data_IF_361548641666
#
_entry.id   IF_361548641666
#
_cell.length_a   1.000
_cell.length_b   1.000
_cell.length_c   1.000
_cell.angle_alpha   90.00
_cell.angle_beta   90.00
_cell.angle_gamma   90.00
#
_symmetry.space_group_name_H-M   'P 1'
#
loop_
_entity.id
_entity.type
_entity.pdbx_description
1 polymer ?
#
# COMPACT_ATOMS: atom_id res chain seq x y z
N UNK A 1 -7.36 -4.90 69.87
CA UNK A 1 -6.62 -6.34 69.29
C UNK A 1 -6.10 -5.60 67.99
N UNK A 2 -4.95 -5.42 67.79
CA UNK A 2 -4.46 -5.53 66.44
C UNK A 2 -4.49 -6.84 65.20
N UNK A 3 -4.89 -6.96 64.42
CA UNK A 3 -4.28 -7.74 63.22
C UNK A 3 -3.72 -7.00 62.09
N UNK A 4 -2.48 -7.66 61.97
CA UNK A 4 -1.75 -6.75 60.97
C UNK A 4 -1.99 -8.28 59.46
N UNK A 5 -2.31 -7.61 58.30
CA UNK A 5 -2.58 -8.68 56.99
C UNK A 5 -1.46 -8.11 56.45
N UNK A 6 -0.81 -8.90 55.45
CA UNK A 6 0.43 -9.06 55.15
C UNK A 6 0.79 -8.70 53.46
N UNK A 7 0.80 -7.22 53.00
CA UNK A 7 1.73 -7.38 51.91
C UNK A 7 2.60 -8.15 51.10
N UNK A 8 2.05 -9.05 50.59
CA UNK A 8 3.57 -9.59 49.31
C UNK A 8 3.33 -8.89 47.92
N UNK A 9 4.75 -8.15 48.62
CA UNK A 9 5.03 -7.63 46.77
C UNK A 9 5.35 -8.82 45.61
N UNK A 10 4.62 -8.61 45.16
CA UNK A 10 5.11 -9.33 43.63
C UNK A 10 6.10 -8.34 42.72
N UNK A 11 7.55 -8.46 43.10
CA UNK A 11 8.44 -7.66 42.33
C UNK A 11 8.14 -8.19 40.96
N UNK A 12 7.20 -7.81 40.51
CA UNK A 12 7.16 -8.34 38.49
C UNK A 12 8.39 -7.65 38.15
N UNK A 13 9.60 -8.89 37.77
CA UNK A 13 11.09 -8.35 36.69
C UNK A 13 10.39 -8.03 35.19
N UNK A 14 10.60 -7.02 34.91
CA UNK A 14 10.17 -6.10 33.70
C UNK A 14 11.70 -6.80 33.20
N UNK A 15 12.19 -7.90 32.29
CA UNK A 15 12.95 -8.55 31.18
C UNK A 15 12.91 -7.23 30.32
N UNK A 16 13.98 -5.94 30.27
CA UNK A 16 13.82 -4.94 28.64
C UNK A 16 14.34 -5.85 28.12
N UNK A 17 14.32 -6.52 27.41
CA UNK A 17 14.76 -6.96 26.14
C UNK A 17 14.87 -5.81 25.23
N UNK A 18 15.76 -4.81 25.34
CA UNK A 18 16.31 -3.60 24.17
C UNK A 18 16.53 -4.22 22.80
N UNK A 19 15.43 -4.18 21.90
CA UNK A 19 15.84 -4.30 20.40
C UNK A 19 17.50 -3.53 20.04
N UNK A 20 18.36 -4.61 19.92
CA UNK A 20 19.93 -4.50 19.76
C UNK A 20 19.45 -3.54 18.41
N UNK A 21 20.23 -1.83 18.30
CA UNK A 21 20.49 -1.35 16.96
C UNK A 21 21.04 -1.83 16.45
N UNK A 22 20.91 -1.80 14.63
CA UNK A 22 21.31 -2.88 13.49
C UNK A 22 23.27 -1.92 13.52
N UNK A 23 24.06 -3.34 13.89
CA UNK A 23 25.47 -2.77 13.81
C UNK A 23 25.75 -1.93 12.66
N UNK A 24 26.82 -1.14 12.76
CA UNK A 24 27.34 -0.16 11.67
C UNK A 24 28.06 -1.20 10.47
N UNK A 25 27.99 -2.53 10.64
CA UNK A 25 28.59 -3.25 9.79
C UNK A 25 27.18 -3.90 8.81
N UNK A 26 25.95 -4.14 9.74
CA UNK A 26 25.04 -4.41 8.67
C UNK A 26 24.80 -3.11 7.84
N UNK A 27 24.36 -2.00 8.66
CA UNK A 27 24.39 -0.78 7.75
C UNK A 27 25.58 -0.54 6.18
N UNK A 28 26.38 -1.02 6.93
CA UNK A 28 27.58 -0.74 5.42
C UNK A 28 27.14 -2.03 4.53
N UNK A 29 27.05 -2.99 4.80
CA UNK A 29 26.50 -4.08 3.87
C UNK A 29 25.46 -4.05 2.83
N UNK A 30 24.41 -3.10 3.56
CA UNK A 30 23.14 -2.62 2.90
C UNK A 30 23.50 -1.55 1.85
N UNK A 31 24.86 -1.52 1.81
CA UNK A 31 25.47 -0.34 0.55
C UNK A 31 25.52 -0.90 -0.47
N UNK A 32 24.66 -1.56 -1.28
CA UNK A 32 24.44 -1.85 -2.75
C UNK A 32 25.15 -0.59 -3.60
N UNK A 33 26.01 -0.90 -4.77
CA UNK A 33 26.42 0.12 -5.47
C UNK A 33 25.26 1.59 -5.78
N UNK A 34 26.27 2.34 -5.34
CA UNK A 34 25.63 3.85 -5.32
C UNK A 34 24.76 4.28 -6.41
N UNK A 35 23.22 4.86 -6.11
CA UNK A 35 22.34 5.29 -7.05
C UNK A 35 23.26 6.45 -7.90
N UNK A 36 24.10 6.65 -9.33
CA UNK A 36 24.39 7.29 -9.47
C UNK A 36 23.25 8.66 -10.49
N UNK A 37 22.01 7.64 -10.95
CA UNK A 37 21.59 8.80 -11.76
C UNK A 37 20.11 8.56 -11.48
N UNK A 38 19.64 9.12 -10.09
CA UNK A 38 17.78 8.42 -9.89
C UNK A 38 16.96 9.08 -10.45
N UNK A 39 16.02 8.00 -11.08
CA UNK A 39 15.07 8.60 -11.77
C UNK A 39 14.17 9.44 -10.59
N UNK A 40 13.42 10.36 -11.36
CA UNK A 40 12.81 11.38 -10.82
C UNK A 40 10.88 10.89 -10.76
N UNK A 41 10.36 10.26 -9.84
CA UNK A 41 8.64 10.09 -9.36
C UNK A 41 8.20 11.35 -9.54
N UNK A 42 7.42 11.56 -10.61
CA UNK A 42 6.57 12.95 -10.58
C UNK A 42 5.02 12.55 -10.66
N UNK A 43 4.38 13.74 -9.63
CA UNK A 43 2.86 14.10 -9.84
C UNK A 43 2.60 13.01 -11.29
N UNK A 44 1.17 12.54 -11.10
CA UNK A 44 0.58 12.13 -12.56
C UNK A 44 -0.30 13.75 -13.04
N UNK A 45 -0.31 15.05 -12.63
CA UNK A 45 -1.13 16.05 -13.25
C UNK A 45 0.22 16.55 -13.90
N UNK A 46 1.44 15.98 -13.71
CA UNK A 46 2.57 16.94 -14.27
C UNK A 46 3.00 15.98 -15.79
N UNK A 47 2.60 14.82 -15.62
CA UNK A 47 2.87 13.88 -16.97
C UNK A 47 2.36 14.88 -18.05
N UNK A 48 3.14 15.00 -19.10
CA UNK A 48 2.53 15.07 -21.15
C UNK A 48 1.84 14.07 -20.99
N UNK A 49 0.84 14.06 -21.75
CA UNK A 49 -0.28 13.13 -22.32
C UNK A 49 0.33 12.18 -23.44
N UNK A 50 1.30 12.10 -23.51
CA UNK A 50 2.06 11.24 -24.00
C UNK A 50 2.53 10.12 -23.04
N UNK A 51 3.68 10.41 -22.13
CA UNK A 51 3.69 9.78 -20.61
C UNK A 51 2.80 9.45 -20.35
N UNK A 52 1.36 9.51 -19.78
CA UNK A 52 0.32 9.45 -19.53
C UNK A 52 -0.26 8.16 -20.58
N UNK A 53 -0.34 8.41 -21.57
CA UNK A 53 -0.54 7.44 -22.46
C UNK A 53 0.50 6.05 -22.16
N UNK A 54 1.48 6.17 -22.20
CA UNK A 54 2.93 4.99 -22.29
C UNK A 54 2.93 4.58 -21.10
N UNK A 55 2.54 5.31 -20.24
CA UNK A 55 2.32 4.38 -18.36
C UNK A 55 0.91 3.39 -18.69
N UNK A 56 -0.50 3.97 -18.98
CA UNK A 56 -1.69 3.18 -19.06
C UNK A 56 -1.01 2.10 -19.96
N UNK A 57 -1.01 2.50 -21.20
CA UNK A 57 -0.21 1.34 -22.27
C UNK A 57 0.80 0.39 -21.74
N UNK A 58 1.79 0.10 -21.00
CA UNK A 58 2.13 -0.19 -19.89
C UNK A 58 1.49 -1.56 -19.09
N UNK A 59 0.62 -0.48 -18.50
CA UNK A 59 -0.35 -1.36 -17.22
C UNK A 59 -0.99 -2.54 -17.90
N UNK A 60 -1.95 -1.74 -18.77
CA UNK A 60 -2.47 -2.74 -20.08
C UNK A 60 -1.75 -3.65 -21.02
N UNK A 61 -0.84 -3.95 -20.83
CA UNK A 61 0.08 -5.12 -21.70
C UNK A 61 0.36 -5.91 -19.76
N UNK A 62 0.72 -5.25 -18.87
CA UNK A 62 1.25 -6.04 -17.94
C UNK A 62 -0.23 -7.45 -17.80
N UNK A 63 -1.32 -6.41 -17.69
CA UNK A 63 -2.47 -7.44 -17.88
C UNK A 63 -2.97 -8.16 -18.54
N UNK A 64 -2.19 -8.21 -19.70
CA UNK A 64 -2.11 -9.16 -21.00
C UNK A 64 -1.06 -10.43 -20.95
N UNK A 65 -0.19 -9.62 -20.41
CA UNK A 65 1.15 -10.92 -20.04
C UNK A 65 0.55 -12.37 -19.03
N UNK A 66 1.21 -13.29 -19.75
CA UNK A 66 0.88 -14.42 -18.71
C UNK A 66 0.79 -14.94 -17.36
N UNK A 67 0.41 -15.12 -16.50
CA UNK A 67 0.86 -15.71 -15.40
C UNK A 67 2.15 -16.57 -15.53
N UNK A 68 2.80 -16.41 -14.02
CA UNK A 68 3.89 -16.93 -13.81
C UNK A 68 3.88 -18.18 -13.00
N UNK A 69 4.41 -19.14 -13.74
CA UNK A 69 4.21 -20.38 -12.66
C UNK A 69 4.74 -20.41 -11.31
N UNK A 70 5.96 -19.73 -11.08
CA UNK A 70 6.28 -19.24 -9.45
C UNK A 70 5.39 -19.17 -9.05
N UNK A 71 4.41 -17.97 -8.91
CA UNK A 71 3.06 -17.75 -7.95
C UNK A 71 2.85 -18.83 -7.22
N UNK A 72 3.03 -18.79 -6.11
CA UNK A 72 1.92 -19.92 -5.00
C UNK A 72 1.83 -18.86 -3.68
N UNK A 73 0.59 -19.19 -3.63
CA UNK A 73 -0.31 -19.12 -1.87
C UNK A 73 0.90 -19.78 -1.10
N UNK A 74 1.24 -18.51 -0.10
CA UNK A 74 2.04 -19.28 1.03
C UNK A 74 1.08 -18.62 2.65
N UNK A 75 0.52 -18.29 2.66
CA UNK A 75 -0.53 -17.74 3.86
C UNK A 75 -1.46 -18.79 3.76
N UNK A 76 -1.78 -19.00 4.78
CA UNK A 76 -3.09 -20.03 5.09
C UNK A 76 -4.99 -19.13 4.81
N UNK A 77 -4.66 -18.65 3.62
CA UNK A 77 -5.92 -18.02 3.61
C UNK A 77 -6.94 -19.27 3.30
N UNK A 78 -8.26 -19.37 4.10
CA UNK A 78 -9.33 -20.51 3.11
C UNK A 78 -10.59 -18.92 2.42
N UNK A 79 -10.88 -18.20 2.35
CA UNK A 79 -11.25 -17.44 1.90
C UNK A 79 -10.85 -16.32 0.67
N UNK A 80 -9.75 -17.51 0.36
CA UNK A 80 -9.58 -16.12 -0.97
C UNK A 80 -9.81 -17.63 -1.95
N UNK A 81 -10.32 -16.99 -3.51
CA UNK A 81 -10.56 -17.80 -4.57
C UNK A 81 -9.03 -18.17 -5.12
N UNK A 82 -8.88 -19.58 -5.45
CA UNK A 82 -7.99 -20.30 -6.50
C UNK A 82 -7.38 -19.60 -7.30
N UNK A 83 -5.85 -19.27 -7.62
CA UNK A 83 -5.09 -19.23 -8.56
C UNK A 83 -5.50 -19.43 -9.91
N UNK A 84 -5.73 -18.83 -10.63
CA UNK A 84 -6.28 -18.81 -11.67
C UNK A 84 -5.38 -19.19 -13.59
N UNK A 85 -5.15 -20.41 -13.75
CA UNK A 85 -4.30 -20.59 -14.49
C UNK A 85 -4.36 -19.55 -15.88
N UNK A 86 -5.44 -19.46 -16.40
CA UNK A 86 -5.50 -18.05 -17.23
C UNK A 86 -5.81 -16.41 -16.92
N UNK A 87 -5.34 -16.06 -15.68
CA UNK A 87 -5.21 -14.90 -15.35
C UNK A 87 -3.59 -14.34 -15.68
N UNK A 88 -3.45 -13.19 -15.33
CA UNK A 88 -2.42 -12.21 -16.50
C UNK A 88 -1.22 -12.66 -15.24
N UNK A 89 0.02 -11.63 -15.39
CA UNK A 89 1.07 -11.24 -14.72
C UNK A 89 0.42 -10.51 -13.31
N UNK A 90 -0.52 -9.17 -13.98
CA UNK A 90 -1.14 -8.22 -13.28
C UNK A 90 -2.19 -8.85 -12.06
N UNK A 91 -2.43 -9.79 -12.75
CA UNK A 91 -3.51 -10.58 -11.58
C UNK A 91 -2.52 -11.35 -10.34
N UNK A 92 -1.40 -11.58 -10.83
CA UNK A 92 -0.30 -12.47 -10.04
C UNK A 92 0.01 -11.20 -8.78
N UNK A 93 0.74 -10.32 -9.45
CA UNK A 93 0.67 -8.86 -8.33
C UNK A 93 -0.71 -8.78 -7.63
N UNK A 94 -1.95 -8.77 -8.51
CA UNK A 94 -2.74 -8.41 -7.31
C UNK A 94 -3.37 -9.70 -6.12
N UNK A 95 -3.00 -11.13 -6.60
CA UNK A 95 -2.75 -11.94 -5.60
C UNK A 95 -1.99 -12.24 -4.98
N UNK A 96 -0.57 -12.01 -4.73
CA UNK A 96 0.24 -11.92 -3.38
C UNK A 96 -0.07 -10.72 -2.61
N UNK A 97 -0.89 -9.36 -3.04
CA UNK A 97 -1.42 -8.73 -2.41
C UNK A 97 -3.01 -9.08 -1.35
N UNK A 98 -3.62 -10.16 -2.09
CA UNK A 98 -4.52 -10.88 -1.77
C UNK A 98 -3.87 -12.04 -1.05
N UNK A 99 -3.05 -12.69 -0.75
CA UNK A 99 -2.76 -13.90 0.24
C UNK A 99 -2.44 -13.42 1.31
N UNK A 100 -1.42 -12.05 1.51
CA UNK A 100 -0.24 -11.59 2.33
C UNK A 100 -1.54 -10.59 3.05
N UNK A 101 -2.13 -10.17 2.74
CA UNK A 101 -3.39 -8.90 3.08
C UNK A 101 -2.57 -8.84 4.68
N UNK A 102 -2.99 -10.15 5.53
CA UNK A 102 -2.83 -10.28 6.86
C UNK A 102 -1.95 -10.25 7.20
N UNK A 103 -0.03 -10.24 6.74
CA UNK A 103 1.35 -10.11 6.59
C UNK A 103 1.43 -8.85 6.66
N UNK A 104 1.09 -7.82 5.72
CA UNK A 104 1.61 -6.60 5.42
C UNK A 104 0.57 -5.32 5.46
N UNK A 105 -0.45 -5.41 5.97
CA UNK A 105 -1.17 -4.53 6.85
C UNK A 105 -1.17 -4.20 7.98
N UNK A 106 -1.10 -3.69 8.81
CA UNK A 106 -1.02 -3.37 10.63
C UNK A 106 -0.16 -3.77 11.36
N UNK A 107 1.24 -4.10 10.25
CA UNK A 107 2.33 -5.22 10.83
C UNK A 107 3.57 -3.75 10.66
N UNK A 108 4.94 -4.42 10.79
CA UNK A 108 6.28 -4.08 10.70
C UNK A 108 6.14 -3.98 9.14
N UNK A 109 5.61 -4.70 8.24
CA UNK A 109 5.93 -4.91 6.73
C UNK A 109 5.00 -3.97 5.80
N UNK A 110 4.01 -3.68 6.31
CA UNK A 110 3.20 -2.78 5.49
C UNK A 110 4.44 -1.43 4.55
N UNK A 111 5.38 -0.40 5.08
CA UNK A 111 5.70 0.50 4.86
C UNK A 111 6.86 0.26 3.19
N UNK A 112 7.83 -1.02 4.04
CA UNK A 112 8.62 -1.88 3.78
C UNK A 112 8.03 -2.97 2.17
N UNK A 113 7.16 -3.18 2.18
CA UNK A 113 6.57 -4.21 1.72
C UNK A 113 5.86 -2.91 0.07
N UNK A 114 5.11 -2.36 0.83
CA UNK A 114 4.27 -1.22 -0.30
C UNK A 114 5.44 -0.79 -0.92
N UNK A 115 6.26 -0.20 -0.96
CA UNK A 115 7.55 0.59 -1.28
C UNK A 115 8.37 -0.88 -2.35
N UNK A 116 8.17 -1.83 -1.92
CA UNK A 116 9.03 -2.77 -2.52
C UNK A 116 8.24 -3.09 -3.69
N UNK A 117 6.72 -3.41 -3.35
CA UNK A 117 5.30 -3.77 -4.47
C UNK A 117 5.20 -3.12 -5.43
N UNK A 118 5.43 -1.50 -5.33
CA UNK A 118 5.38 -0.36 -6.32
C UNK A 118 6.77 0.17 -6.96
N UNK A 119 7.71 -0.98 -6.14
CA UNK A 119 8.69 -0.72 -7.14
C UNK A 119 8.99 -1.94 -8.43
N UNK A 120 8.85 -3.20 -7.90
CA UNK A 120 8.37 -4.66 -8.64
C UNK A 120 6.93 -3.88 -9.92
N UNK A 121 5.84 -3.58 -9.53
CA UNK A 121 5.52 -2.93 -10.52
C UNK A 121 6.02 -2.25 -11.71
N UNK A 122 6.41 -0.84 -11.90
CA UNK A 122 6.76 -0.29 -12.76
C UNK A 122 8.28 -1.08 -13.14
N UNK A 123 9.13 -1.87 -11.97
CA UNK A 123 9.72 -2.81 -12.99
C UNK A 123 9.25 -3.53 -13.89
N UNK A 124 8.28 -4.35 -14.10
CA UNK A 124 7.38 -5.52 -14.34
C UNK A 124 7.19 -4.90 -15.65
N UNK A 125 6.20 -3.44 -15.49
CA UNK A 125 6.13 -2.34 -16.87
C UNK A 125 7.69 -2.35 -17.34
N UNK A 126 8.34 -2.09 -17.16
CA UNK A 126 9.65 -1.95 -17.88
C UNK A 126 10.14 -3.38 -18.54
N UNK A 127 10.28 -4.41 -17.94
CA UNK A 127 10.78 -5.68 -18.12
C UNK A 127 9.70 -6.42 -18.98
N UNK A 128 8.93 -6.66 -19.06
CA UNK A 128 7.82 -7.15 -19.94
C UNK A 128 6.81 -6.39 -20.65
N UNK A 129 6.86 -5.30 -20.56
CA UNK A 129 6.28 -4.03 -21.58
C UNK A 129 6.96 -3.17 -22.24
N UNK A 130 8.19 -2.27 -21.96
CA UNK A 130 8.90 -2.17 -22.45
C UNK A 130 8.84 -0.55 -22.41
N UNK A 131 8.06 -0.29 -20.71
CA UNK A 131 7.93 1.26 -20.30
C UNK A 131 9.04 2.03 -20.09
N UNK A 132 9.17 3.27 -20.73
CA UNK A 132 10.64 3.75 -20.51
C UNK A 132 10.59 5.30 -19.46
N UNK A 133 9.08 5.61 -18.81
CA UNK A 133 9.28 6.20 -17.81
C UNK A 133 9.02 5.70 -16.62
N UNK A 134 8.96 6.99 -16.02
CA UNK A 134 9.05 6.33 -14.04
C UNK A 134 7.77 5.97 -13.72
N UNK A 135 7.52 5.81 -12.04
CA UNK A 135 6.15 5.32 -11.48
C UNK A 135 5.55 6.86 -11.08
N UNK A 136 4.53 6.97 -11.77
CA UNK A 136 3.71 8.31 -10.87
C UNK A 136 3.02 8.35 -9.93
N UNK A 137 3.25 9.11 -8.81
CA UNK A 137 2.55 9.30 -7.56
C UNK A 137 1.28 10.12 -8.01
N UNK A 138 0.10 9.80 -6.83
CA UNK A 138 -1.00 10.59 -6.92
C UNK A 138 -1.32 11.51 -5.79
N UNK A 139 -1.24 12.44 -5.79
CA UNK A 139 -0.76 13.07 -4.28
C UNK A 139 -2.30 13.79 -4.63
N UNK A 140 -2.82 13.38 -3.41
CA UNK A 140 -4.76 13.51 -3.06
C UNK A 140 -5.29 14.33 -2.23
N UNK A 141 -3.92 14.93 -1.50
CA UNK A 141 -4.08 16.02 -0.65
C UNK A 141 -4.86 17.11 -1.82
N UNK A 142 -4.62 17.34 -3.15
CA UNK A 142 -5.16 18.37 -3.73
C UNK A 142 -6.22 18.25 -4.02
N UNK A 143 -6.61 17.12 -3.99
CA UNK A 143 -8.31 16.41 -4.53
C UNK A 143 -9.30 17.17 -3.08
N UNK A 144 -8.71 17.17 -2.01
CA UNK A 144 -9.73 17.04 -0.92
C UNK A 144 -10.85 18.51 -1.21
N UNK A 145 -11.06 19.31 -1.52
CA UNK A 145 -11.83 20.30 -1.84
C UNK A 145 -13.18 19.99 -3.02
N UNK A 146 -12.42 18.97 -3.79
CA UNK A 146 -13.29 18.72 -4.85
C UNK A 146 -12.81 17.59 -5.52
N UNK A 147 -12.96 16.50 -4.75
CA UNK A 147 -12.50 14.92 -5.13
C UNK A 147 -13.35 14.51 -6.18
N UNK A 148 -14.86 14.39 -6.64
CA UNK A 148 -15.13 13.69 -7.59
C UNK A 148 -15.54 14.63 -9.06
N UNK A 149 -14.61 15.62 -8.57
CA UNK A 149 -14.47 17.05 -10.03
C UNK A 149 -13.41 17.09 -10.34
N UNK A 150 -12.29 16.72 -9.74
CA UNK A 150 -10.69 16.47 -9.72
C UNK A 150 -10.48 16.55 -11.41
N UNK A 151 -9.51 16.73 -11.93
CA UNK A 151 -8.53 17.05 -13.13
C UNK A 151 -8.14 15.15 -13.00
N UNK A 152 -7.97 14.45 -12.03
CA UNK A 152 -7.59 13.09 -11.78
C UNK A 152 -8.38 12.08 -12.74
N UNK A 153 -9.89 12.36 -13.00
CA UNK A 153 -10.71 11.94 -13.09
C UNK A 153 -10.80 11.94 -14.82
N UNK A 154 -9.66 12.02 -15.53
CA UNK A 154 -9.66 12.46 -17.12
C UNK A 154 -10.57 11.11 -18.09
N UNK A 155 -11.33 11.56 -18.73
CA UNK A 155 -12.13 10.29 -19.66
C UNK A 155 -11.25 10.06 -20.92
N UNK A 156 -9.97 11.17 -21.24
CA UNK A 156 -9.50 10.44 -22.32
C UNK A 156 -9.18 8.57 -22.43
N UNK A 157 -9.60 7.94 -24.06
CA UNK A 157 -9.33 6.57 -23.36
C UNK A 157 -7.89 6.35 -23.38
N UNK A 158 -7.06 7.41 -23.63
CA UNK A 158 -6.10 6.69 -24.27
C UNK A 158 -4.53 7.39 -22.55
N UNK A 159 -5.16 8.60 -22.30
CA UNK A 159 -4.06 9.39 -21.46
C UNK A 159 -4.93 9.32 -20.16
N UNK A 160 -6.14 9.57 -20.35
CA UNK A 160 -7.06 9.65 -19.10
C UNK A 160 -7.18 8.35 -17.70
N UNK A 161 -7.06 8.63 -16.97
CA UNK A 161 -7.12 7.31 -15.55
C UNK A 161 -8.93 6.71 -15.96
N UNK A 162 -9.46 7.70 -15.88
CA UNK A 162 -11.25 7.12 -16.30
C UNK A 162 -11.64 7.67 -14.69
N UNK A 163 -13.24 7.99 -14.49
CA UNK A 163 -13.67 8.34 -13.45
C UNK A 163 -14.31 7.49 -12.95
N UNK A 164 -15.31 7.89 -12.28
CA UNK A 164 -16.26 6.79 -11.51
C UNK A 164 -16.82 5.80 -12.02
N UNK A 165 -17.37 4.78 -11.59
CA UNK A 165 -18.18 3.85 -12.94
C UNK A 165 -19.62 3.96 -12.57
N UNK A 166 -20.54 3.36 -13.24
CA UNK A 166 -21.85 3.58 -13.43
C UNK A 166 -22.72 2.79 -12.53
N UNK A 167 -23.65 3.13 -11.58
CA UNK A 167 -23.98 3.16 -10.54
C UNK A 167 -25.32 2.01 -11.13
N UNK A 168 -25.86 1.90 -11.81
CA UNK A 168 -26.56 0.88 -12.67
C UNK A 168 -26.06 -0.54 -13.39
N UNK A 169 -24.60 -0.50 -13.25
CA UNK A 169 -23.90 -1.59 -13.60
C UNK A 169 -23.16 -1.69 -13.08
N UNK A 170 -22.92 -2.46 -11.85
CA UNK A 170 -22.02 -2.80 -10.76
C UNK A 170 -20.78 -1.81 -10.73
N UNK A 171 -21.21 -0.16 -11.03
CA UNK A 171 -20.26 0.66 -10.56
C UNK A 171 -18.76 0.42 -11.95
N UNK A 172 -18.73 -0.53 -13.03
CA UNK A 172 -18.19 -0.40 -13.42
C UNK A 172 -17.76 0.93 -14.24
N UNK A 173 -16.35 1.10 -14.15
CA UNK A 173 -15.99 2.61 -15.34
C UNK A 173 -16.15 2.50 -16.81
N UNK A 174 -16.62 3.45 -17.20
CA UNK A 174 -17.32 3.54 -18.33
C UNK A 174 -16.35 4.50 -19.65
N UNK A 175 -15.04 4.59 -18.82
CA UNK A 175 -14.40 5.92 -19.65
C UNK A 175 -13.08 5.75 -19.29
N UNK A 176 -11.87 6.58 -19.87
CA UNK A 176 -10.75 7.02 -19.59
C UNK A 176 -9.79 5.13 -20.24
N UNK A 177 -8.72 5.09 -20.20
CA UNK A 177 -7.57 4.29 -20.36
C UNK A 177 -8.14 2.69 -19.98
N UNK A 178 -8.29 2.70 -19.09
CA UNK A 178 -8.65 1.28 -17.98
C UNK A 178 -9.88 0.86 -18.07
N UNK A 179 -11.14 1.44 -18.96
CA UNK A 179 -12.36 1.02 -19.11
C UNK A 179 -12.50 -0.87 -19.54
N UNK A 180 -11.91 -1.23 -20.35
CA UNK A 180 -11.44 -2.21 -20.84
C UNK A 180 -10.37 -3.49 -20.15
N UNK A 181 -10.21 -3.17 -19.67
CA UNK A 181 -9.39 -3.58 -18.70
C UNK A 181 -9.68 -4.81 -17.83
N UNK A 182 -9.69 -5.70 -18.13
CA UNK A 182 -10.24 -7.07 -17.32
C UNK A 182 -9.14 -7.48 -15.77
N UNK A 183 -9.92 -8.19 -15.12
CA UNK A 183 -8.73 -8.31 -13.96
C UNK A 183 -9.39 -9.84 -13.43
N UNK A 184 -8.95 -10.75 -12.97
CA UNK A 184 -9.33 -12.25 -12.74
C UNK A 184 -9.70 -12.16 -11.47
N UNK A 185 -9.84 -11.43 -10.22
CA UNK A 185 -10.19 -11.58 -9.07
C UNK A 185 -11.12 -10.66 -8.53
N UNK A 186 -11.98 -10.62 -7.42
CA UNK A 186 -12.34 -11.98 -6.81
C UNK A 186 -13.00 -13.03 -7.99
N UNK A 187 -13.57 -12.39 -9.06
CA UNK A 187 -14.05 -13.22 -10.45
C UNK A 187 -13.54 -12.15 -11.34
N UNK A 188 -14.12 -12.85 -12.64
CA UNK A 188 -13.32 -12.19 -13.64
C UNK A 188 -14.10 -10.95 -14.20
N UNK A 189 -13.60 -9.60 -14.35
CA UNK A 189 -14.61 -8.62 -14.25
C UNK A 189 -13.57 -7.18 -15.19
N UNK A 190 -14.03 -6.50 -15.15
CA UNK A 190 -13.39 -5.01 -15.66
C UNK A 190 -13.88 -4.09 -14.48
N UNK A 191 -12.51 -3.00 -14.38
CA UNK A 191 -12.31 -2.27 -13.11
C UNK A 191 -13.68 -1.58 -12.33
N UNK A 192 -13.93 -1.50 -11.20
CA UNK A 192 -14.92 -0.47 -11.01
C UNK A 192 -14.65 -0.09 -9.65
N UNK A 193 -15.91 1.66 -9.74
CA UNK A 193 -15.11 2.39 -8.60
C UNK A 193 -16.16 3.35 -8.41
N UNK A 194 -16.84 3.43 -7.36
CA UNK A 194 -17.55 3.84 -6.61
C UNK A 194 -17.13 4.87 -5.34
N UNK A 195 -18.06 6.63 -5.77
CA UNK A 195 -17.94 7.44 -5.00
C UNK A 195 -18.24 7.15 -3.76
N UNK A 196 -17.33 6.84 -2.81
CA UNK A 196 -18.14 7.21 -0.87
C UNK A 196 -17.37 8.05 -0.28
N UNK A 197 -18.12 9.31 -0.53
CA UNK A 197 -17.58 10.04 0.97
C UNK A 197 -17.33 10.00 2.21
N UNK A 198 -18.23 8.89 2.82
CA UNK A 198 -18.87 8.91 4.10
C UNK A 198 -18.94 6.50 4.10
N UNK A 199 -17.55 6.23 4.05
CA UNK A 199 -16.93 4.96 3.70
C UNK A 199 -17.25 3.96 5.00
N UNK A 200 -17.35 4.94 6.60
CA UNK A 200 -17.10 4.00 7.46
C UNK A 200 -18.72 4.46 8.22
N UNK A 201 -19.78 4.33 7.61
CA UNK A 201 -21.18 5.13 8.27
C UNK A 201 -21.38 3.85 8.81
N UNK A 202 -21.56 2.52 8.19
CA UNK A 202 -21.43 1.04 9.50
C UNK A 202 -20.75 0.91 9.80
N UNK A 203 -19.67 1.32 10.38
CA UNK A 203 -18.41 0.21 11.49
C UNK A 203 -18.22 1.23 12.21
N UNK A 204 -19.16 0.50 13.35
CA UNK A 204 -19.74 0.76 14.81
C UNK A 204 -18.27 1.29 15.51
N UNK A 205 -16.97 0.51 15.15
CA UNK A 205 -15.99 0.59 15.69
C UNK A 205 -14.96 1.66 15.51
N UNK A 206 -14.69 2.49 14.74
CA UNK A 206 -14.22 3.47 13.86
C UNK A 206 -15.06 5.20 14.77
N UNK A 207 -14.11 5.96 15.16
CA UNK A 207 -13.97 6.63 16.17
C UNK A 207 -15.09 7.64 15.84
N UNK A 208 -15.18 8.07 14.66
CA UNK A 208 -15.80 9.16 13.28
C UNK A 208 -16.54 8.44 12.42
N UNK A 209 -17.52 7.65 12.14
CA UNK A 209 -18.04 6.67 11.01
C UNK A 209 -18.51 7.92 10.14
N UNK A 210 -19.27 8.98 10.97
CA UNK A 210 -19.95 9.80 10.25
C UNK A 210 -18.66 10.83 9.55
N UNK A 211 -17.47 10.97 9.63
CA UNK A 211 -16.18 11.69 9.34
C UNK A 211 -15.87 11.18 7.62
N UNK A 212 -16.05 12.60 6.88
CA UNK A 212 -15.94 12.49 5.24
C UNK A 212 -14.62 11.83 5.03
N UNK A 213 -14.45 10.99 4.26
CA UNK A 213 -12.98 10.25 3.69
C UNK A 213 -11.56 11.06 3.55
N UNK A 214 -12.48 12.10 3.12
CA UNK A 214 -11.28 13.66 2.70
C UNK A 214 -11.07 14.49 3.91
N UNK A 215 -11.36 14.12 4.57
CA UNK A 215 -11.06 15.13 6.10
C UNK A 215 -9.10 13.86 6.38
N UNK A 216 -9.40 13.38 6.50
CA UNK A 216 -7.98 12.53 6.66
C UNK A 216 -6.87 12.28 5.41
N UNK A 217 -7.46 12.71 4.58
CA UNK A 217 -6.17 13.10 3.50
C UNK A 217 -6.33 14.69 3.02
N UNK A 218 -6.47 15.30 3.95
CA UNK A 218 -5.54 16.56 3.59
C UNK A 218 -4.45 16.93 4.02
N UNK A 219 -3.96 17.59 3.32
CA UNK A 219 -2.63 17.89 4.19
C UNK A 219 -2.22 18.52 5.13
N UNK A 220 -2.80 18.65 5.82
CA UNK A 220 -2.38 18.55 7.31
C UNK A 220 -2.24 17.45 7.85
N UNK A 221 -2.78 16.21 7.38
CA UNK A 221 -2.39 15.35 8.15
C UNK A 221 -0.85 14.49 7.48
N UNK A 222 -0.80 14.96 6.24
CA UNK A 222 0.35 14.41 5.99
C UNK A 222 1.51 15.28 6.11
N UNK A 223 1.15 16.66 7.23
CA UNK A 223 2.28 17.57 7.27
C UNK A 223 2.74 17.01 8.96
N UNK A 224 1.37 16.58 9.55
CA UNK A 224 1.51 16.09 10.61
C UNK A 224 2.45 14.74 10.73
N UNK A 225 1.92 13.51 9.77
CA UNK A 225 2.62 12.48 9.27
C UNK A 225 4.64 12.80 9.52
N UNK A 226 4.79 13.37 8.48
CA UNK A 226 6.14 14.35 7.99
C UNK A 226 6.59 14.61 9.42
N UNK A 227 6.01 15.38 10.40
CA UNK A 227 6.81 16.55 11.39
C UNK A 227 6.87 15.95 12.31
N UNK A 228 5.65 15.42 13.09
CA UNK A 228 5.37 15.06 14.46
C UNK A 228 6.43 13.65 14.80
N UNK A 229 6.39 13.11 13.92
CA UNK A 229 7.41 11.40 14.44
C UNK A 229 8.69 11.00 14.42
N UNK A 230 9.39 12.16 14.72
CA UNK A 230 11.12 12.06 14.60
C UNK A 230 11.63 10.97 15.68
N UNK A 231 12.25 9.98 14.66
CA UNK A 231 12.51 8.42 15.46
C UNK A 231 11.76 7.71 15.71
N UNK A 232 10.51 8.07 15.58
CA UNK A 232 9.35 7.16 15.70
C UNK A 232 8.68 6.70 14.80
N UNK A 233 9.33 5.45 13.87
CA UNK A 233 8.49 4.60 13.26
C UNK A 233 7.85 4.28 13.13
N UNK A 234 6.89 3.60 14.40
CA UNK A 234 5.78 2.98 15.05
C UNK A 234 4.57 4.23 14.93
N UNK A 235 5.02 4.94 15.74
CA UNK A 235 3.83 6.35 15.67
C UNK A 235 3.59 7.09 13.79
N UNK A 236 5.12 7.23 13.09
CA UNK A 236 4.61 7.32 11.85
C UNK A 236 3.93 6.33 11.09
N UNK A 237 3.95 4.99 10.85
CA UNK A 237 3.22 4.39 10.26
C UNK A 237 1.67 4.27 10.61
N UNK A 238 1.43 4.37 11.87
CA UNK A 238 0.07 4.36 12.20
C UNK A 238 -0.49 5.48 12.10
N UNK A 239 0.03 6.56 12.02
CA UNK A 239 -0.54 7.82 11.11
C UNK A 239 -0.81 8.09 9.81
N UNK A 240 0.19 6.88 8.89
CA UNK A 240 0.01 6.53 7.95
C UNK A 240 -1.37 5.56 7.25
N UNK A 241 -1.43 4.77 8.12
CA UNK A 241 -2.13 2.90 7.64
C UNK A 241 -3.37 2.80 8.75
N UNK A 242 -3.77 3.35 9.85
CA UNK A 242 -4.73 3.35 10.62
C UNK A 242 -6.20 3.35 10.02
N UNK A 243 -7.09 3.19 10.59
CA UNK A 243 -8.19 3.03 10.26
C UNK A 243 -8.56 4.50 10.24
N UNK A 244 -9.15 5.63 9.05
CA UNK A 244 -9.69 6.98 9.04
C UNK A 244 -8.27 7.56 8.67
N UNK A 245 -6.83 7.12 8.84
CA UNK A 245 -5.79 7.72 8.02
C UNK A 245 -5.69 7.47 6.99
N UNK A 246 -4.91 8.56 6.10
CA UNK A 246 -4.74 8.76 4.97
C UNK A 246 -4.69 7.72 3.22
N UNK A 247 -3.89 6.35 4.26
CA UNK A 247 -4.00 5.11 3.21
C UNK A 247 -5.03 4.65 3.21
N UNK A 248 -5.79 4.37 4.53
CA UNK A 248 -7.43 3.80 4.59
C UNK A 248 -8.03 4.64 3.55
N UNK A 249 -8.44 6.11 3.60
CA UNK A 249 -9.44 6.81 3.34
C UNK A 249 -9.13 6.68 1.72
N UNK A 250 -8.03 6.75 1.01
CA UNK A 250 -7.78 6.93 -0.07
C UNK A 250 -8.59 5.88 -0.73
N UNK A 251 -7.94 4.47 0.26
CA UNK A 251 -8.89 3.27 -0.45
C UNK A 251 -10.35 2.96 -0.27
N UNK A 252 -11.15 3.61 0.58
CA UNK A 252 -12.54 3.72 0.86
C UNK A 252 -13.27 4.83 0.20
N UNK A 253 -13.06 6.14 0.23
CA UNK A 253 -13.35 6.59 -0.93
C UNK A 253 -13.69 6.26 -2.41
N UNK A 254 -12.69 5.46 -3.05
CA UNK A 254 -12.84 5.18 -4.09
C UNK A 254 -13.65 4.02 -4.28
N UNK A 255 -14.38 3.12 -3.59
CA UNK A 255 -14.71 1.95 -3.13
C UNK A 255 -14.88 1.00 -4.53
N UNK A 256 -15.23 -0.11 -4.64
CA UNK A 256 -15.33 -0.94 -5.82
C UNK A 256 -14.41 -1.34 -5.88
N UNK A 257 -13.61 -1.72 -6.68
CA UNK A 257 -12.03 -2.43 -6.79
C UNK A 257 -10.96 -2.05 -6.25
N UNK A 258 -10.29 -0.86 -5.57
CA UNK A 258 -9.49 0.04 -4.77
C UNK A 258 -10.00 0.33 -3.75
N UNK A 259 -11.27 -0.02 -2.86
CA UNK A 259 -12.08 -0.47 -1.51
C UNK A 259 -12.05 -2.27 -1.26
N UNK A 260 -12.13 -2.92 -2.38
CA UNK A 260 -12.09 -4.19 -2.23
C UNK A 260 -13.31 -4.39 -2.28
N UNK A 261 -14.39 -3.34 -2.29
CA UNK A 261 -15.68 -4.39 -2.66
C UNK A 261 -16.13 -5.62 -3.43
N UNK A 262 -17.20 -6.19 -3.27
CA UNK A 262 -17.47 -7.44 -4.11
C UNK A 262 -17.87 -6.99 -4.67
N UNK A 263 -17.01 -7.42 -6.29
CA UNK A 263 -18.72 -7.30 -7.57
C UNK A 263 -19.91 -8.35 -7.13
N UNK A 264 -20.97 -7.54 -7.56
CA UNK A 264 -22.41 -8.09 -7.54
C UNK A 264 -22.48 -9.70 -8.10
N UNK A 265 -21.68 -9.61 -8.86
CA UNK A 265 -21.94 -11.08 -9.43
C UNK A 265 -20.95 -11.96 -9.11
N UNK A 266 -19.72 -12.06 -8.02
CA UNK A 266 -19.41 -12.47 -7.08
C UNK A 266 -19.97 -13.48 -6.20
N UNK A 267 -21.61 -12.38 -6.30
CA UNK A 267 -22.36 -13.48 -4.72
C UNK A 267 -22.22 -12.85 -3.52
N UNK A 268 -22.91 -13.48 -2.82
CA UNK A 268 -22.96 -13.53 -1.44
C UNK A 268 -21.84 -13.93 -0.54
N UNK A 269 -21.35 -15.24 -1.19
CA UNK A 269 -19.93 -15.76 -0.56
C UNK A 269 -18.60 -15.11 -0.65
N UNK A 270 -18.92 -13.63 -1.65
CA UNK A 270 -17.57 -12.83 -1.62
C UNK A 270 -17.20 -12.07 0.01
N UNK A 271 -15.96 -11.89 0.08
CA UNK A 271 -15.67 -11.17 1.43
C UNK A 271 -15.42 -10.13 1.13
N UNK A 272 -15.74 -9.36 0.89
CA UNK A 272 -14.98 -7.79 0.65
C UNK A 272 -13.69 -7.97 1.76
N UNK A 273 -13.05 -6.57 1.28
CA UNK A 273 -11.83 -6.04 2.17
C UNK A 273 -10.45 -5.86 1.29
N UNK A 274 -9.34 -5.34 2.17
CA UNK A 274 -8.26 -4.69 1.06
C UNK A 274 -7.51 -5.97 0.78
N UNK A 275 -8.09 -6.66 -0.49
CA UNK A 275 -7.61 -8.24 -0.57
C UNK A 275 -7.11 -7.55 -2.09
N UNK A 276 -7.94 -7.35 -3.06
CA UNK A 276 -7.77 -7.28 -4.41
C UNK A 276 -7.66 -6.07 -4.63
N UNK A 277 -7.25 -5.08 -3.83
CA UNK A 277 -7.36 -3.34 -4.12
C UNK A 277 -6.49 -3.14 -5.28
N UNK A 278 -5.40 -3.97 -5.75
CA UNK A 278 -4.49 -3.61 -6.56
C UNK A 278 -5.12 -4.05 -8.39
N UNK A 279 -5.95 -4.33 -7.99
CA UNK A 279 -7.44 -4.79 -8.86
C UNK A 279 -6.87 -3.29 -10.48
N UNK A 280 -7.56 -2.87 -9.46
CA UNK A 280 -7.58 -1.05 -9.74
C UNK A 280 -5.79 -0.26 -10.12
N UNK A 281 -5.66 0.10 -11.27
CA UNK A 281 -4.67 0.61 -11.21
C UNK A 281 -4.13 1.68 -10.37
N UNK A 282 -4.83 2.59 -10.42
CA UNK A 282 -4.49 3.97 -9.14
C UNK A 282 -4.47 3.35 -7.55
N UNK A 283 -4.45 2.01 -7.57
CA UNK A 283 -3.00 1.49 -6.15
C UNK A 283 -2.36 1.69 -6.19
N UNK A 284 -1.55 1.40 -7.55
CA UNK A 284 0.16 2.15 -7.48
C UNK A 284 0.32 3.62 -7.59
N UNK A 285 -0.23 4.17 -8.36
CA UNK A 285 -0.51 5.80 -8.20
C UNK A 285 -0.28 6.06 -6.26
N UNK A 286 -1.31 5.72 -5.82
CA UNK A 286 -1.48 6.01 -4.15
C UNK A 286 -0.67 5.84 -3.60
N UNK A 287 -0.18 3.95 -3.68
CA UNK A 287 1.20 3.40 -3.25
C UNK A 287 2.49 4.13 -3.33
N UNK A 288 2.59 5.01 -4.13
CA UNK A 288 3.76 5.68 -5.45
C UNK A 288 3.81 6.72 -4.14
N UNK A 289 3.00 7.73 -4.06
CA UNK A 289 2.61 8.64 -2.96
C UNK A 289 2.75 8.44 -1.14
N UNK A 290 2.27 6.97 -0.93
CA UNK A 290 2.59 6.63 0.60
C UNK A 290 3.98 6.66 0.47
N UNK A 291 4.75 6.05 -0.56
CA UNK A 291 6.28 5.61 -0.77
C UNK A 291 6.85 7.05 -0.31
N UNK A 292 6.53 8.09 -0.99
CA UNK A 292 6.65 9.01 -1.41
C UNK A 292 6.72 10.13 0.13
N UNK A 293 5.55 10.03 1.12
CA UNK A 293 5.35 10.49 2.32
C UNK A 293 6.57 9.94 3.15
N UNK A 294 6.68 8.32 3.24
CA UNK A 294 8.02 7.79 3.50
C UNK A 294 9.07 8.06 3.76
N UNK A 295 9.66 8.40 2.48
CA UNK A 295 10.85 8.94 1.66
C UNK A 295 10.76 10.71 2.50
N UNK A 296 9.87 11.33 2.35
CA UNK A 296 10.16 12.58 2.67
C UNK A 296 10.17 12.86 4.61
N UNK A 297 9.36 11.81 5.23
CA UNK A 297 9.77 11.85 6.60
C UNK A 297 11.16 11.12 6.80
N UNK A 298 11.66 10.12 5.95
CA UNK A 298 13.31 9.69 6.41
C UNK A 298 13.92 10.64 6.45
N UNK A 299 13.91 11.62 5.33
CA UNK A 299 14.84 12.58 4.87
C UNK A 299 14.53 14.03 6.08
N UNK A 300 13.21 13.99 7.02
CA UNK A 300 13.92 15.36 8.11
C UNK A 300 14.37 15.02 8.66
N UNK A 301 14.74 14.16 9.27
CA UNK A 301 16.22 14.02 10.44
C UNK A 301 16.89 12.36 10.07
N UNK A 302 18.09 12.15 10.14
CA UNK A 302 19.26 11.27 9.76
C UNK A 302 18.28 10.01 11.77
N UNK A 303 17.62 10.38 12.22
CA UNK A 303 16.69 9.91 13.02
C UNK A 303 16.08 8.84 12.05
N UNK A 304 15.12 9.77 11.16
CA UNK A 304 13.93 9.15 10.78
C UNK A 304 14.83 7.92 9.61
N UNK A 305 16.20 8.03 9.07
CA UNK A 305 16.42 7.33 7.66
C UNK A 305 16.39 5.89 8.12
N UNK A 306 16.91 5.59 8.68
CA UNK A 306 16.69 3.76 9.19
C UNK A 306 15.88 3.16 10.22
N UNK A 307 15.29 4.42 11.24
CA UNK A 307 14.27 3.73 11.70
C UNK A 307 13.30 2.84 11.24
N UNK A 308 13.04 1.93 12.31
CA UNK A 308 12.35 0.37 12.06
C UNK A 308 11.70 -0.01 13.50
N UNK A 309 10.92 -0.27 13.32
CA UNK A 309 9.88 -1.06 14.13
C UNK A 309 8.69 -1.37 13.85
N UNK A 310 8.57 -2.65 14.28
CA UNK A 310 7.33 -3.15 14.24
C UNK A 310 6.50 -4.36 14.59
N UNK A 311 5.66 -5.33 14.80
CA UNK A 311 5.46 -6.49 14.63
C UNK A 311 5.37 -7.66 13.84
N UNK A 312 4.90 -8.45 13.31
CA UNK A 312 4.90 -9.38 12.28
C UNK A 312 3.03 -10.03 12.41
N UNK A 313 2.74 -9.68 13.54
CA UNK A 313 1.15 -10.06 13.69
C UNK A 313 0.15 -9.13 13.40
N UNK A 314 -0.52 -8.78 12.48
CA UNK A 314 -1.92 -8.04 12.24
C UNK A 314 -2.39 -7.40 13.15
N UNK A 315 -2.40 -6.22 13.86
CA UNK A 315 -3.76 -5.83 14.62
C UNK A 315 -3.67 -4.38 14.35
N UNK A 316 -5.39 -4.09 14.29
CA UNK A 316 -5.01 -2.83 13.99
C UNK A 316 -6.78 -1.62 15.13
N UNK A 317 -6.59 -2.40 15.84
CA UNK A 317 -7.38 -1.91 16.90
C UNK A 317 -6.92 -1.58 18.63
N UNK A 318 -5.74 -2.22 18.74
CA UNK A 318 -5.28 -2.39 20.00
C UNK A 318 -3.87 -1.02 19.66
N UNK A 319 -4.36 0.21 20.41
CA UNK A 319 -3.49 1.31 20.51
C UNK A 319 -2.09 1.16 20.88
N UNK A 320 -2.04 0.23 22.00
CA UNK A 320 -0.36 -0.04 22.37
C UNK A 320 0.37 -1.11 21.41
N UNK A 321 0.04 -1.35 20.39
CA UNK A 321 0.20 -1.89 19.05
C UNK A 321 0.14 -1.68 17.90
N UNK A 322 0.70 -0.42 17.64
CA UNK A 322 -0.12 0.67 16.50
C UNK A 322 0.07 0.08 15.17
N UNK A 323 0.81 -1.02 15.23
CA UNK A 323 2.01 -1.17 13.89
C UNK A 323 2.08 -2.86 14.14
N UNK A 324 1.76 -3.78 14.36
CA UNK A 324 1.70 -5.42 15.12
C UNK A 324 1.95 -6.04 15.99
N UNK A 325 1.58 -6.76 16.64
CA UNK A 325 1.69 -7.42 18.00
C UNK A 325 3.36 -8.02 17.34
N UNK A 326 3.93 -8.28 18.25
CA UNK A 326 4.96 -9.58 18.29
C UNK A 326 4.76 -10.95 18.10
N UNK A 327 5.77 -11.17 17.37
CA UNK A 327 7.14 -11.22 17.17
C UNK A 327 7.67 -9.79 16.72
N UNK A 328 8.57 -9.28 17.24
CA UNK A 328 8.87 -8.00 16.87
C UNK A 328 10.00 -8.21 15.44
N UNK A 329 9.56 -7.80 14.48
CA UNK A 329 10.60 -7.76 13.16
C UNK A 329 11.76 -6.86 13.03
N UNK A 330 12.97 -7.32 12.70
CA UNK A 330 14.39 -6.86 12.66
C UNK A 330 14.52 -6.36 11.05
N UNK A 331 14.98 -5.03 10.63
CA UNK A 331 15.67 -4.79 9.27
C UNK A 331 16.05 -5.63 8.66
N UNK A 332 16.36 -7.10 9.13
CA UNK A 332 17.40 -8.00 8.84
C UNK A 332 16.39 -8.93 8.08
N UNK A 333 14.75 -9.06 8.36
CA UNK A 333 14.05 -10.34 8.58
C UNK A 333 13.55 -10.17 6.53
N UNK A 334 13.44 -11.10 6.41
CA UNK A 334 12.54 -11.05 4.80
C UNK A 334 11.12 -11.39 4.57
N UNK A 335 11.06 -9.99 3.58
CA UNK A 335 9.44 -9.69 3.53
C UNK A 335 8.82 -11.28 2.42
N UNK A 336 7.72 -11.51 2.56
CA UNK A 336 7.12 -12.11 1.71
C UNK A 336 6.26 -12.11 0.35
N UNK A 337 6.83 -12.92 -0.36
CA UNK A 337 6.45 -12.53 -1.91
C UNK A 337 5.65 -13.40 -2.51
N UNK A 338 4.97 -14.83 -2.04
CA UNK A 338 4.64 -15.82 -2.45
C UNK A 338 5.10 -16.39 -4.01
N UNK A 339 6.31 -16.35 -3.84
CA UNK A 339 7.60 -17.03 -4.72
C UNK A 339 7.20 -16.60 -5.85
N UNK A 340 6.74 -15.55 -5.99
CA UNK A 340 6.60 -14.61 -7.55
C UNK A 340 7.52 -13.99 -7.80
N UNK A 341 8.59 -13.47 -6.90
CA UNK A 341 9.97 -12.75 -6.92
C UNK A 341 10.58 -13.09 -5.77
N UNK A 342 11.76 -13.18 -5.62
CA UNK A 342 12.91 -13.49 -4.65
C UNK A 342 12.34 -12.43 -3.65
N UNK A 343 12.41 -13.31 -1.89
CA UNK A 343 12.46 -12.30 -1.11
C UNK A 343 13.10 -11.57 -0.29
N UNK A 344 13.16 -9.91 -0.58
CA UNK A 344 14.12 -8.83 0.22
C UNK A 344 13.90 -8.84 1.34
N UNK A 345 15.23 -8.63 1.77
CA UNK A 345 15.06 -7.84 3.54
C UNK A 345 14.80 -6.66 3.28
N UNK A 346 14.15 -6.60 4.62
CA UNK A 346 13.17 -4.69 4.76
C UNK A 346 14.39 -4.16 4.86
N UNK A 347 15.28 -3.85 5.46
CA UNK A 347 16.86 -3.57 4.95
C UNK A 347 17.21 -2.89 3.24
N UNK A 348 17.13 -3.59 2.65
CA UNK A 348 17.23 -3.19 1.42
C UNK A 348 15.75 -2.08 0.67
N UNK A 349 14.96 -2.00 1.16
CA UNK A 349 13.99 -1.08 1.04
C UNK A 349 14.01 0.16 1.79
N UNK A 350 14.91 0.17 2.94
CA UNK A 350 15.12 1.56 3.60
C UNK A 350 15.74 2.71 2.65
N UNK A 351 16.63 2.29 1.68
CA UNK A 351 16.86 3.40 1.09
C UNK A 351 16.62 3.59 -0.51
N UNK A 352 16.27 4.30 -1.25
CA UNK A 352 15.76 4.35 -2.66
C UNK A 352 16.71 4.83 -3.45
N UNK A 353 17.75 4.78 -2.97
CA UNK A 353 18.78 5.45 -3.57
C UNK A 353 20.35 4.05 -3.40
N UNK A 354 20.05 2.63 -3.18
CA UNK A 354 20.68 1.71 -3.03
C UNK A 354 20.16 0.80 -3.79
N UNK A 355 20.96 -0.63 -3.91
CA UNK A 355 20.51 -1.98 -3.96
C UNK A 355 19.88 -1.87 -5.29
N UNK A 356 18.43 -2.28 -5.19
CA UNK A 356 17.65 -2.42 -6.20
C UNK A 356 16.86 -1.33 -6.86
N UNK A 357 17.10 -0.29 -5.71
CA UNK A 357 16.67 1.01 -6.01
C UNK A 357 17.31 2.11 -6.33
N UNK A 358 17.12 2.97 -7.48
CA UNK A 358 17.32 4.13 -7.66
C UNK A 358 16.64 5.17 -8.35
N UNK A 359 15.87 5.85 -7.48
CA UNK A 359 14.99 6.83 -7.90
C UNK A 359 14.77 8.07 -6.47
N UNK A 360 14.36 9.00 -6.35
CA UNK A 360 13.62 9.76 -5.51
C UNK A 360 12.12 10.67 -5.89
N UNK A 361 11.66 11.57 -5.19
CA UNK A 361 10.50 12.34 -5.58
C UNK A 361 10.51 13.39 -5.94
N UNK A 362 9.97 13.93 -7.03
CA UNK A 362 9.86 15.32 -7.58
C UNK A 362 8.84 16.03 -6.45
#
# INVERSE_FOLDING_TARGET
MRAVSLLSLFASCAVLVAAAPANEAELSSARGPSCRNPEVRKEWRTFSKREKAAYIAAVKCLAKRPHSKYLKASYPRADLPAIKADSSFYDDMTYIHMDLTNQIHYTGFFLPWHRWYTNQHVTQLKKQCGYKGVMPYWDWSKDTASFNTSAMWDADPTSGLGGFGDPNNDYYINNGGFKDMQVSYPIKHTIRRQYNPFPYLTWWWVPRPQEAAVVGMQQSFVDEAINGYEGDFMGFQNATEKAQAFHANVHMIMGGDLAGTCPTAAGSTCQGGSTWTPNDPMFFLHHANIDRIWWLWQRKSPKNFFAFKGGSNMTYTDPAFPNGYPPWLSITDKMPTDNLFSQPTILSTMNTLSGDYCYVYA
#
